data_IF_886924447074
#
_entry.id   IF_886924447074
#
_cell.length_a   1.000
_cell.length_b   1.000
_cell.length_c   1.000
_cell.angle_alpha   90.00
_cell.angle_beta   90.00
_cell.angle_gamma   90.00
#
_symmetry.space_group_name_H-M   'P 1'
#
loop_
_entity.id
_entity.type
_entity.pdbx_description
1 polymer ?
#
# COMPACT_ATOMS: atom_id res chain seq x y z
N UNK A 1 -28.88 18.41 -0.43
CA UNK A 1 -28.19 17.57 -1.87
C UNK A 1 -26.18 17.63 -1.42
N UNK A 2 -25.62 18.78 -0.83
CA UNK A 2 -24.27 18.67 -0.58
C UNK A 2 -23.73 18.36 0.15
N UNK A 3 -24.45 17.59 1.54
CA UNK A 3 -23.68 16.91 2.40
C UNK A 3 -23.15 15.56 2.14
N UNK A 4 -23.84 15.10 1.55
CA UNK A 4 -23.92 13.51 1.34
C UNK A 4 -22.61 13.16 0.60
N UNK A 5 -22.02 14.47 -0.94
CA UNK A 5 -21.07 14.30 -1.67
C UNK A 5 -19.82 14.20 -0.57
N UNK A 6 -19.61 15.17 -0.12
CA UNK A 6 -17.83 15.69 0.78
C UNK A 6 -18.34 14.48 1.78
N UNK A 7 -18.85 13.47 2.60
CA UNK A 7 -19.25 12.34 3.41
C UNK A 7 -18.61 11.03 2.76
N UNK A 8 -18.92 11.18 1.24
CA UNK A 8 -18.76 10.15 0.04
C UNK A 8 -17.48 10.36 -0.48
N UNK A 9 -16.83 10.93 -0.38
CA UNK A 9 -15.76 11.55 -1.20
C UNK A 9 -14.38 11.10 -0.03
N UNK A 10 -14.91 11.81 1.87
CA UNK A 10 -14.22 11.11 2.32
C UNK A 10 -13.96 9.59 2.21
N UNK A 11 -15.31 8.91 2.12
CA UNK A 11 -15.70 7.50 2.69
C UNK A 11 -14.66 6.53 1.65
N UNK A 12 -15.17 7.30 -0.11
CA UNK A 12 -14.18 6.73 -0.67
C UNK A 12 -12.77 6.50 -0.61
N UNK A 13 -11.95 7.82 -0.15
CA UNK A 13 -10.77 8.08 -0.50
C UNK A 13 -9.99 7.36 0.71
N UNK A 14 -10.97 7.99 2.26
CA UNK A 14 -9.82 7.35 3.15
C UNK A 14 -10.49 5.87 3.33
N UNK A 15 -12.01 5.60 2.90
CA UNK A 15 -11.95 4.06 3.32
C UNK A 15 -11.63 3.11 2.29
N UNK A 16 -11.03 3.29 1.65
CA UNK A 16 -10.13 2.12 0.42
C UNK A 16 -9.12 1.76 1.49
N UNK A 17 -8.78 2.10 2.17
CA UNK A 17 -7.67 1.17 2.77
C UNK A 17 -6.54 1.62 2.30
N UNK A 18 -6.26 2.04 1.26
CA UNK A 18 -4.75 2.30 0.33
C UNK A 18 -4.36 3.83 1.87
N UNK A 19 -3.00 3.42 1.78
CA UNK A 19 -1.94 4.70 2.58
C UNK A 19 -1.63 5.80 2.10
N UNK A 20 -1.86 6.19 0.73
CA UNK A 20 -2.11 6.78 -0.08
C UNK A 20 -2.47 7.92 0.79
N UNK A 21 -4.33 8.07 1.18
CA UNK A 21 -4.63 9.04 0.75
C UNK A 21 -3.97 9.95 2.77
N UNK A 22 -3.82 9.09 3.91
CA UNK A 22 -3.20 9.03 4.49
C UNK A 22 -1.72 9.96 4.59
N UNK A 23 -0.98 9.78 3.89
CA UNK A 23 0.25 10.20 3.47
C UNK A 23 0.04 11.78 2.79
N UNK A 24 -0.66 11.91 1.64
CA UNK A 24 -1.01 13.31 1.18
C UNK A 24 -1.41 14.14 2.04
N UNK A 25 -2.55 13.67 2.80
CA UNK A 25 -3.78 14.56 3.93
C UNK A 25 -2.74 15.07 4.56
N UNK A 26 -1.83 14.49 5.07
CA UNK A 26 -0.86 14.69 6.20
C UNK A 26 0.38 15.96 5.99
N UNK A 27 0.40 15.69 4.57
CA UNK A 27 1.87 16.19 4.21
C UNK A 27 0.89 17.87 3.60
N UNK A 28 -0.19 18.01 3.53
CA UNK A 28 -1.00 19.01 2.74
C UNK A 28 -1.74 19.69 4.12
N UNK A 29 -2.09 19.16 5.27
CA UNK A 29 -2.53 19.26 6.25
C UNK A 29 -1.42 20.27 7.23
N UNK A 30 0.06 19.35 6.79
CA UNK A 30 1.07 20.33 7.88
C UNK A 30 1.31 21.72 6.84
N UNK A 31 1.37 21.62 6.12
CA UNK A 31 1.63 22.61 4.90
C UNK A 31 0.74 23.62 5.00
N UNK A 32 -0.71 23.64 5.16
CA UNK A 32 -1.74 24.41 5.10
C UNK A 32 -1.48 24.87 6.60
N UNK A 33 -1.01 24.63 7.76
CA UNK A 33 -0.83 24.93 9.14
C UNK A 33 0.08 25.27 9.20
N UNK A 34 0.94 25.41 8.56
CA UNK A 34 2.18 26.01 8.96
C UNK A 34 2.61 27.14 8.27
N UNK A 35 2.04 27.61 6.77
CA UNK A 35 1.44 28.45 6.45
C UNK A 35 0.78 29.55 6.69
N UNK A 36 -0.61 28.95 7.43
CA UNK A 36 -1.72 29.48 7.68
C UNK A 36 -1.36 30.41 9.39
N UNK A 37 -0.47 29.78 10.02
CA UNK A 37 0.02 30.04 11.09
C UNK A 37 1.20 31.44 10.51
N UNK A 38 2.18 31.28 9.81
CA UNK A 38 3.11 32.00 9.20
C UNK A 38 2.61 33.71 8.82
N UNK A 39 1.12 33.37 8.14
CA UNK A 39 0.02 34.36 7.52
C UNK A 39 -0.29 35.10 9.33
N UNK A 40 -0.61 34.55 10.32
CA UNK A 40 -1.20 35.14 11.45
C UNK A 40 0.20 35.99 11.94
N UNK A 41 1.26 35.18 12.02
CA UNK A 41 2.42 35.90 12.47
C UNK A 41 3.29 37.47 11.47
N UNK A 42 3.05 37.36 10.24
CA UNK A 42 2.71 38.50 9.58
C UNK A 42 1.60 39.26 9.82
N UNK A 43 1.00 38.99 9.78
CA UNK A 43 -0.47 40.22 10.02
C UNK A 43 -0.32 40.88 11.93
N UNK A 44 1.27 39.88 12.45
CA UNK A 44 1.18 40.88 13.97
C UNK A 44 0.22 40.18 14.67
N UNK A 45 -0.53 39.27 14.40
CA UNK A 45 -1.72 38.65 15.32
C UNK A 45 -1.19 37.75 16.83
N UNK A 46 0.42 36.96 15.66
CA UNK A 46 0.71 36.17 16.41
C UNK A 46 2.21 36.69 16.92
N UNK A 47 2.81 36.33 17.99
CA UNK A 47 3.90 36.64 17.99
C UNK A 47 5.32 35.94 17.66
N UNK A 48 4.75 34.22 17.89
CA UNK A 48 5.80 33.50 17.61
C UNK A 48 6.15 32.77 15.88
N UNK A 49 7.15 32.73 15.36
CA UNK A 49 7.31 32.65 13.97
C UNK A 49 7.28 30.94 14.18
N UNK A 50 6.02 30.52 13.69
CA UNK A 50 5.90 28.74 13.57
C UNK A 50 6.52 28.40 12.38
N UNK A 51 6.63 29.05 11.44
CA UNK A 51 7.29 28.56 9.97
C UNK A 51 9.16 28.52 10.55
N UNK A 52 9.46 29.38 11.02
CA UNK A 52 10.86 29.51 10.89
C UNK A 52 11.30 27.75 12.05
N UNK A 53 10.55 28.12 13.17
CA UNK A 53 10.74 26.83 14.27
C UNK A 53 10.34 25.53 13.49
N UNK A 54 9.39 25.86 12.56
CA UNK A 54 9.01 24.14 11.87
C UNK A 54 10.36 23.80 10.95
N UNK A 55 10.94 24.66 10.38
CA UNK A 55 11.66 24.50 9.66
C UNK A 55 13.56 24.18 10.31
N UNK A 56 13.01 24.83 11.53
CA UNK A 56 14.61 24.50 12.34
C UNK A 56 14.49 23.40 13.16
N UNK A 57 12.67 22.79 13.46
CA UNK A 57 13.04 21.66 14.70
C UNK A 57 12.72 20.33 13.49
N UNK A 58 11.82 20.28 12.43
CA UNK A 58 11.11 19.81 11.62
C UNK A 58 11.68 19.01 10.32
N UNK A 59 12.86 20.32 9.93
CA UNK A 59 13.40 19.78 9.03
C UNK A 59 14.70 18.84 9.44
N UNK A 60 15.40 18.27 8.49
CA UNK A 60 16.31 17.00 8.88
C UNK A 60 18.06 17.85 8.55
N UNK A 61 18.91 18.57 10.10
CA UNK A 61 19.73 19.60 9.96
C UNK A 61 21.01 18.77 9.45
N UNK A 62 21.91 19.54 8.59
CA UNK A 62 23.40 18.86 7.96
C UNK A 62 24.17 18.65 8.96
N UNK A 63 24.15 19.54 10.44
CA UNK A 63 24.93 18.93 11.55
C UNK A 63 24.87 17.65 12.20
N UNK A 64 25.58 16.70 12.28
CA UNK A 64 25.06 15.58 13.37
C UNK A 64 24.89 15.87 14.55
N UNK A 65 25.80 16.98 15.20
CA UNK A 65 25.34 17.12 16.62
C UNK A 65 24.06 17.76 16.52
N UNK A 66 23.26 18.62 15.73
CA UNK A 66 22.09 19.27 16.01
C UNK A 66 20.98 18.00 15.46
N UNK A 67 21.35 17.20 14.32
CA UNK A 67 21.08 15.48 14.71
C UNK A 67 20.04 15.25 16.01
N UNK A 68 21.10 15.04 16.37
CA UNK A 68 21.50 14.21 17.86
C UNK A 68 20.01 14.43 19.19
N UNK A 69 20.24 16.05 18.67
CA UNK A 69 19.08 16.83 19.60
C UNK A 69 17.73 16.64 19.36
N UNK A 70 17.40 16.32 17.99
CA UNK A 70 16.43 16.43 17.30
C UNK A 70 15.93 15.18 16.45
N UNK A 71 16.04 13.88 16.93
CA UNK A 71 16.34 12.87 16.17
C UNK A 71 15.01 12.52 14.94
N UNK A 72 13.72 12.65 15.86
CA UNK A 72 12.68 12.91 15.23
C UNK A 72 13.08 13.31 13.75
N UNK A 73 13.63 13.90 13.18
CA UNK A 73 13.71 15.15 11.75
C UNK A 73 13.82 13.94 10.84
N UNK A 74 14.26 12.89 11.48
CA UNK A 74 15.06 11.61 10.58
C UNK A 74 13.07 11.24 9.43
N UNK A 75 12.43 11.52 10.77
CA UNK A 75 10.73 11.45 9.98
C UNK A 75 10.13 12.30 9.14
N UNK A 76 10.13 13.24 10.05
CA UNK A 76 9.44 14.90 9.89
C UNK A 76 9.88 15.50 8.49
N UNK A 77 10.65 15.24 8.52
CA UNK A 77 11.56 16.41 7.24
C UNK A 77 10.66 15.64 5.86
N UNK A 78 10.55 14.34 5.45
CA UNK A 78 9.70 13.79 4.52
C UNK A 78 8.40 14.21 4.35
N UNK A 79 7.49 14.92 5.29
CA UNK A 79 6.20 15.46 5.60
C UNK A 79 6.52 17.14 5.05
N UNK A 80 7.62 17.39 5.67
CA UNK A 80 7.61 19.16 5.61
C UNK A 80 8.09 19.89 4.25
N UNK A 81 7.43 20.61 3.84
CA UNK A 81 7.80 21.68 2.44
C UNK A 81 7.11 22.68 2.71
N UNK A 82 8.50 23.69 1.98
CA UNK A 82 8.92 25.05 2.04
C UNK A 82 8.50 25.59 0.63
N UNK A 83 7.32 24.96 -0.03
CA UNK A 83 6.87 25.98 -1.24
C UNK A 83 5.67 24.70 -1.68
N UNK A 84 5.01 25.67 -1.99
CA UNK A 84 3.44 25.02 -2.29
C UNK A 84 3.55 24.23 -3.89
N UNK A 85 4.56 24.28 -4.56
CA UNK A 85 4.83 24.07 -6.18
C UNK A 85 5.27 22.12 -5.96
N UNK A 86 5.47 22.08 -4.82
CA UNK A 86 7.02 21.04 -4.58
C UNK A 86 5.62 20.15 -3.35
N UNK A 87 5.28 20.28 -2.81
CA UNK A 87 3.85 19.63 -1.92
C UNK A 87 2.99 19.31 -2.76
N UNK A 88 2.31 20.40 -3.98
CA UNK A 88 1.19 19.95 -4.78
C UNK A 88 2.25 19.05 -5.67
N UNK A 89 2.96 19.14 -6.53
CA UNK A 89 3.45 17.69 -7.50
C UNK A 89 3.91 17.09 -6.70
N UNK A 90 4.32 16.86 -5.47
CA UNK A 90 5.07 15.47 -5.21
C UNK A 90 3.32 14.40 -4.48
N UNK A 91 2.57 15.27 -4.08
CA UNK A 91 1.21 14.51 -3.68
C UNK A 91 0.90 14.24 -4.93
N UNK A 92 0.66 15.10 -6.12
CA UNK A 92 -0.22 14.71 -7.61
C UNK A 92 0.75 13.04 -8.22
N UNK A 93 2.04 13.16 -7.73
CA UNK A 93 2.86 12.04 -8.37
C UNK A 93 2.75 10.93 -7.29
N UNK A 94 2.83 11.40 -6.13
CA UNK A 94 2.63 9.88 -5.07
C UNK A 94 0.86 9.53 -5.38
N UNK A 95 -0.28 10.34 -5.78
CA UNK A 95 -1.84 9.74 -6.02
C UNK A 95 -1.71 8.65 -7.12
N UNK A 96 -1.08 9.71 -8.45
CA UNK A 96 -0.73 8.56 -9.63
C UNK A 96 0.03 7.31 -9.61
N UNK A 97 1.25 7.55 -9.03
CA UNK A 97 2.49 6.51 -9.13
C UNK A 97 1.16 5.46 -8.28
N UNK A 98 1.23 5.86 -7.24
CA UNK A 98 1.07 5.20 -6.11
C UNK A 98 -0.44 3.92 -6.20
N UNK A 99 -1.68 4.87 -7.13
CA UNK A 99 -2.71 4.22 -7.75
C UNK A 99 -1.69 2.73 -8.59
N UNK A 100 -1.09 3.04 -9.73
CA UNK A 100 -0.65 2.46 -10.22
C UNK A 100 0.45 0.78 -9.38
N UNK A 101 1.25 1.72 -8.47
CA UNK A 101 1.79 0.45 -7.56
C UNK A 101 0.56 -0.31 -6.96
N UNK A 102 -0.12 -0.16 -6.55
CA UNK A 102 -1.63 -1.02 -5.63
C UNK A 102 -2.25 -2.02 -6.80
N UNK A 103 -1.64 -1.77 -8.45
CA UNK A 103 -2.53 -3.10 -9.22
C UNK A 103 -1.13 -4.03 -9.21
N UNK A 104 -0.55 -3.74 -8.62
CA UNK A 104 0.56 -4.98 -8.67
C UNK A 104 1.17 -5.38 -7.04
N UNK A 105 1.49 -4.82 -6.27
CA UNK A 105 1.88 -4.95 -5.17
C UNK A 105 1.06 -4.19 -3.99
N UNK A 106 1.92 -4.74 -2.59
CA UNK A 106 0.44 -4.63 -1.81
C UNK A 106 1.21 -3.66 -1.00
N UNK A 107 0.12 -3.09 0.27
CA UNK A 107 0.31 -1.94 1.37
C UNK A 107 1.26 -2.24 1.96
N UNK A 108 1.74 -2.92 2.46
CA UNK A 108 3.02 -3.29 3.37
C UNK A 108 4.12 -2.77 2.28
N UNK A 109 4.50 -3.68 1.57
CA UNK A 109 5.51 -3.53 0.59
C UNK A 109 6.02 -1.93 0.19
N UNK A 110 4.52 -0.73 -0.41
CA UNK A 110 4.47 -0.01 -0.20
C UNK A 110 5.11 1.53 0.90
N UNK A 111 4.53 1.29 1.98
CA UNK A 111 4.88 1.30 3.51
C UNK A 111 6.37 1.02 3.58
N UNK A 112 6.71 0.27 3.56
CA UNK A 112 8.12 -0.21 3.45
C UNK A 112 9.17 0.27 2.91
N UNK A 113 8.60 0.64 1.68
CA UNK A 113 9.79 0.93 0.22
C UNK A 113 9.86 2.75 0.68
N UNK A 114 8.40 3.32 0.91
CA UNK A 114 8.29 4.61 1.50
C UNK A 114 9.37 4.91 2.57
N UNK A 115 8.81 4.36 3.66
CA UNK A 115 9.52 4.77 4.94
C UNK A 115 10.61 4.24 4.71
N UNK A 116 10.97 3.35 4.35
CA UNK A 116 12.37 2.78 4.60
C UNK A 116 13.34 3.94 3.69
N UNK A 117 12.99 4.09 2.49
CA UNK A 117 14.13 4.75 1.70
C UNK A 117 14.07 6.18 2.36
N UNK A 118 13.12 7.00 3.00
CA UNK A 118 13.45 8.22 3.66
C UNK A 118 14.38 8.16 4.86
N UNK A 119 14.34 6.53 5.61
CA UNK A 119 15.19 6.99 6.66
C UNK A 119 16.77 6.99 6.20
N UNK A 120 16.71 6.00 4.98
CA UNK A 120 17.95 5.60 4.21
C UNK A 120 18.67 6.82 3.79
N UNK A 121 17.89 7.53 3.21
CA UNK A 121 18.20 8.82 2.66
C UNK A 121 18.32 9.97 3.25
N UNK A 122 17.79 9.89 4.46
CA UNK A 122 18.22 10.81 5.57
C UNK A 122 19.77 10.30 5.94
N UNK A 123 19.42 9.41 6.29
CA UNK A 123 21.05 9.16 7.24
C UNK A 123 22.31 9.57 6.01
N UNK A 124 22.27 9.09 4.69
CA UNK A 124 22.83 9.21 3.73
C UNK A 124 23.47 10.44 3.93
N UNK A 125 21.88 11.47 3.72
CA UNK A 125 22.75 13.12 3.61
C UNK A 125 23.10 13.53 4.78
N UNK A 126 23.31 12.56 6.09
CA UNK A 126 23.50 13.31 7.28
C UNK A 126 25.06 12.77 7.05
N UNK A 127 25.41 11.70 6.18
CA UNK A 127 26.64 11.18 6.33
C UNK A 127 27.75 12.49 5.49
N UNK A 128 26.71 12.25 4.01
CA UNK A 128 27.54 13.23 2.94
C UNK A 128 27.62 14.68 3.36
N UNK A 129 26.50 14.63 3.68
CA UNK A 129 26.81 16.60 4.60
C UNK A 129 27.85 17.01 5.31
N UNK A 130 28.72 15.98 5.79
CA UNK A 130 29.72 15.90 6.88
C UNK A 130 30.78 15.76 6.21
N UNK A 131 31.00 15.40 4.61
CA UNK A 131 32.12 14.63 4.27
C UNK A 131 32.70 16.02 3.83
N UNK A 132 33.81 16.11 3.76
CA UNK A 132 35.28 17.65 3.17
C UNK A 132 34.71 18.05 2.00
N UNK A 133 34.04 17.30 0.98
CA UNK A 133 33.88 17.59 -0.39
C UNK A 133 33.03 18.76 -0.17
N UNK A 134 31.82 18.45 0.81
CA UNK A 134 30.89 19.53 0.79
C UNK A 134 30.90 20.28 2.02
N UNK A 135 31.89 20.51 2.96
CA UNK A 135 31.73 21.13 3.62
C UNK A 135 31.82 22.96 3.22
N UNK A 136 32.47 23.26 2.11
CA UNK A 136 32.63 24.45 2.14
C UNK A 136 31.18 25.04 1.28
N UNK A 137 30.23 24.10 1.18
CA UNK A 137 28.98 24.63 0.64
C UNK A 137 27.93 24.58 1.32
N UNK A 138 26.63 26.10 1.82
CA UNK A 138 26.53 26.23 2.47
C UNK A 138 24.92 25.36 1.75
N UNK A 139 24.53 24.46 2.92
CA UNK A 139 23.86 23.32 2.34
C UNK A 139 22.62 23.41 3.27
N UNK A 140 21.14 23.93 2.66
CA UNK A 140 20.08 23.83 3.83
C UNK A 140 19.54 22.45 4.12
N UNK A 141 18.61 22.74 5.41
CA UNK A 141 18.43 21.58 5.71
C UNK A 141 17.94 20.94 4.95
N UNK A 142 17.29 19.87 4.64
CA UNK A 142 16.42 18.94 3.88
C UNK A 142 14.93 18.88 4.42
N UNK A 143 14.12 19.25 3.94
CA UNK A 143 12.36 19.32 3.85
C UNK A 143 11.93 18.69 2.14
N UNK A 144 11.42 17.60 2.32
CA UNK A 144 11.01 16.90 1.23
C UNK A 144 10.76 15.77 1.45
N UNK A 145 9.44 15.08 0.72
CA UNK A 145 9.00 13.56 0.81
C UNK A 145 9.51 13.34 -0.88
N UNK A 146 10.43 13.60 -1.44
CA UNK A 146 10.87 13.35 -2.68
C UNK A 146 11.39 12.02 -2.65
N UNK A 147 11.96 11.68 -1.76
CA UNK A 147 12.97 10.40 -1.28
C UNK A 147 12.25 9.36 -1.58
N UNK A 148 10.94 9.55 -0.64
CA UNK A 148 10.07 8.25 -0.68
C UNK A 148 9.02 7.80 -1.83
N UNK A 149 8.73 9.14 -2.73
CA UNK A 149 8.20 9.10 -3.89
C UNK A 149 9.51 8.54 -5.06
N UNK A 150 10.29 8.58 -5.25
CA UNK A 150 11.91 8.42 -5.92
C UNK A 150 12.03 6.70 -5.87
N UNK A 151 11.97 6.41 -4.77
CA UNK A 151 11.73 4.94 -4.64
C UNK A 151 10.77 4.10 -5.00
N UNK A 152 9.36 4.39 -4.67
CA UNK A 152 8.38 4.21 -5.29
C UNK A 152 8.26 4.39 -6.75
N UNK A 153 8.69 5.62 -7.26
CA UNK A 153 8.28 5.42 -8.76
C UNK A 153 9.58 4.25 -9.00
N UNK A 154 10.67 4.34 -9.04
CA UNK A 154 11.86 3.55 -9.32
C UNK A 154 10.95 2.22 -9.04
N UNK A 155 10.70 1.30 -8.18
CA UNK A 155 10.30 0.52 -7.66
C UNK A 155 9.20 -0.02 -8.98
N UNK A 156 7.97 0.62 -8.90
CA UNK A 156 6.97 0.12 -9.84
C UNK A 156 7.37 0.61 -11.38
N UNK A 157 8.72 1.59 -11.93
CA UNK A 157 9.19 1.42 -13.22
C UNK A 157 9.59 0.01 -13.73
N UNK A 158 10.53 -0.28 -12.44
CA UNK A 158 11.29 -1.44 -12.74
C UNK A 158 10.50 -2.88 -12.82
N UNK A 159 9.41 -3.05 -12.55
CA UNK A 159 8.51 -3.73 -12.00
C UNK A 159 7.63 -3.83 -13.75
N UNK A 160 7.18 -2.63 -13.95
CA UNK A 160 6.43 -2.97 -15.02
C UNK A 160 7.06 -1.83 -16.60
N UNK A 161 7.71 -1.80 -16.82
CA UNK A 161 8.59 -1.02 -17.86
C UNK A 161 8.20 -0.56 -19.07
N UNK A 162 7.26 -1.36 -19.38
CA UNK A 162 6.23 -1.61 -20.21
C UNK A 162 4.82 -0.54 -20.40
N UNK A 163 4.59 -0.32 -19.04
CA UNK A 163 3.20 0.22 -18.87
C UNK A 163 3.17 1.59 -19.43
N UNK A 164 1.88 1.51 -19.97
CA UNK A 164 1.44 3.01 -21.04
C UNK A 164 0.95 3.61 -20.12
N UNK A 165 1.00 4.97 -20.14
CA UNK A 165 0.44 5.95 -19.00
C UNK A 165 0.20 6.71 -20.48
N UNK A 166 -1.65 6.94 -21.10
CA UNK A 166 -1.83 8.18 -21.63
C UNK A 166 -1.85 8.92 -21.51
N UNK A 167 -0.78 9.82 -21.51
CA UNK A 167 -1.01 11.54 -21.47
C UNK A 167 -1.55 12.18 -22.42
N UNK A 168 -2.41 13.52 -22.10
CA UNK A 168 -3.42 13.99 -22.81
C UNK A 168 -2.63 15.03 -23.61
N UNK A 169 -1.35 15.13 -23.63
CA UNK A 169 -0.46 16.18 -24.53
C UNK A 169 0.46 15.51 -25.62
N UNK A 170 0.91 14.18 -24.73
CA UNK A 170 1.95 13.28 -25.35
C UNK A 170 1.39 12.13 -26.05
N UNK A 171 0.20 11.84 -26.10
CA UNK A 171 -0.16 10.42 -26.27
C UNK A 171 0.16 8.92 -25.30
N UNK A 172 0.74 7.82 -26.10
CA UNK A 172 0.99 6.92 -24.88
C UNK A 172 2.63 6.64 -24.70
N UNK A 173 2.82 7.47 -23.32
CA UNK A 173 4.06 6.98 -22.88
C UNK A 173 4.49 5.77 -22.23
N UNK A 174 5.33 5.48 -22.16
CA UNK A 174 6.30 4.32 -21.12
C UNK A 174 6.71 4.98 -20.16
N UNK A 175 6.26 4.23 -18.98
CA UNK A 175 6.48 4.20 -17.54
C UNK A 175 7.88 4.41 -17.17
N UNK A 176 8.33 4.22 -17.91
CA UNK A 176 9.92 3.51 -17.67
C UNK A 176 10.37 4.98 -18.22
N UNK A 177 9.94 5.90 -19.39
CA UNK A 177 10.74 7.21 -19.96
C UNK A 177 9.77 8.42 -19.05
N UNK A 178 8.74 7.96 -18.40
CA UNK A 178 8.65 9.31 -17.24
C UNK A 178 8.98 9.08 -16.07
N UNK A 179 9.54 8.30 -15.86
CA UNK A 179 10.53 7.85 -14.84
C UNK A 179 11.72 8.24 -14.54
N UNK A 180 12.30 8.42 -15.82
CA UNK A 180 13.50 9.04 -16.29
C UNK A 180 13.47 9.84 -16.49
N UNK A 181 12.86 10.49 -16.97
CA UNK A 181 12.76 12.44 -17.17
C UNK A 181 12.08 13.29 -15.78
N UNK A 182 11.82 12.54 -14.72
CA UNK A 182 11.46 12.75 -13.84
C UNK A 182 12.74 12.77 -12.41
N UNK A 183 13.56 11.42 -12.89
CA UNK A 183 14.27 11.45 -11.98
C UNK A 183 15.56 12.27 -12.69
N UNK A 184 15.92 12.59 -13.86
CA UNK A 184 16.99 13.69 -14.17
C UNK A 184 15.96 15.08 -14.29
N UNK A 185 15.13 15.77 -13.73
CA UNK A 185 14.60 16.84 -13.63
C UNK A 185 14.85 17.07 -12.18
N UNK A 186 14.29 16.41 -11.40
CA UNK A 186 14.82 16.29 -9.66
C UNK A 186 15.99 16.45 -8.81
N UNK A 187 17.16 15.16 -9.87
CA UNK A 187 18.60 14.95 -9.76
C UNK A 187 19.19 16.46 -10.38
N UNK A 188 18.75 17.05 -11.13
CA UNK A 188 19.47 18.49 -11.34
C UNK A 188 19.15 19.13 -10.58
N UNK A 189 17.79 19.48 -9.71
CA UNK A 189 17.30 20.43 -8.48
C UNK A 189 18.10 20.40 -7.49
N UNK A 190 18.26 19.12 -7.14
CA UNK A 190 19.33 18.84 -6.05
C UNK A 190 20.54 19.41 -6.23
N UNK A 191 21.13 18.97 -7.18
CA UNK A 191 22.39 18.97 -7.74
C UNK A 191 22.91 20.65 -7.35
N UNK A 192 21.95 21.47 -8.10
CA UNK A 192 21.99 22.58 -8.47
C UNK A 192 21.50 23.51 -6.67
N UNK A 193 21.16 22.83 -5.58
CA UNK A 193 20.09 23.70 -4.57
C UNK A 193 21.08 22.62 -3.44
N UNK A 194 21.02 21.20 -3.44
CA UNK A 194 21.76 20.45 -2.52
C UNK A 194 22.69 19.16 -2.43
N UNK A 195 23.82 19.41 -3.01
CA UNK A 195 24.71 18.55 -3.32
C UNK A 195 24.77 17.38 -2.61
N UNK A 196 24.52 16.94 -1.22
CA UNK A 196 24.56 16.05 -0.49
C UNK A 196 23.15 15.10 -0.44
N UNK A 197 21.65 16.20 -0.86
CA UNK A 197 20.63 15.58 -1.64
C UNK A 197 20.71 14.90 -2.54
N UNK A 198 21.16 15.35 -3.44
CA UNK A 198 21.37 14.77 -5.07
C UNK A 198 22.11 13.32 -4.80
N UNK A 199 22.78 12.99 -3.90
CA UNK A 199 23.77 11.40 -3.63
C UNK A 199 22.67 10.62 -3.18
N UNK A 200 21.38 11.47 -2.00
CA UNK A 200 20.43 10.65 -0.87
C UNK A 200 19.23 10.44 -2.07
N UNK A 201 19.30 11.29 -2.88
CA UNK A 201 17.90 10.92 -4.27
C UNK A 201 18.36 9.50 -5.23
N UNK A 202 19.69 9.81 -5.39
CA UNK A 202 20.14 8.87 -6.13
C UNK A 202 20.34 7.56 -5.83
N UNK A 203 20.74 6.99 -3.93
CA UNK A 203 20.14 6.37 -3.34
C UNK A 203 18.87 5.51 -3.14
N UNK A 204 18.13 6.63 -2.68
CA UNK A 204 16.52 5.96 -3.06
C UNK A 204 16.25 5.43 -4.07
N UNK A 205 16.40 5.88 -5.28
CA UNK A 205 15.93 5.69 -6.71
C UNK A 205 16.48 3.46 -6.98
N UNK A 206 18.05 3.74 -6.82
CA UNK A 206 18.60 2.39 -6.26
C UNK A 206 17.67 1.55 -5.12
N UNK A 207 17.36 1.95 -4.34
CA UNK A 207 16.90 1.38 -2.95
C UNK A 207 15.55 1.16 -3.64
N UNK A 208 14.62 1.33 -4.41
CA UNK A 208 13.39 1.34 -5.02
C UNK A 208 13.67 0.05 -5.97
N UNK A 209 14.66 0.13 -6.95
CA UNK A 209 15.22 -0.55 -7.93
C UNK A 209 15.76 -2.38 -6.97
N UNK A 210 16.40 -2.01 -6.16
CA UNK A 210 16.76 -3.07 -5.73
C UNK A 210 15.94 -3.51 -5.07
N UNK A 211 14.70 -3.33 -4.40
CA UNK A 211 13.55 -4.21 -3.47
C UNK A 211 13.41 -4.87 -4.86
N UNK A 212 12.68 -4.31 -5.89
CA UNK A 212 12.10 -4.51 -6.80
C UNK A 212 13.05 -6.20 -7.09
N UNK A 213 14.32 -6.13 -7.57
CA UNK A 213 15.10 -7.50 -8.16
C UNK A 213 14.87 -8.50 -6.39
N UNK A 214 15.27 -7.85 -5.40
CA UNK A 214 14.76 -9.02 -4.38
C UNK A 214 13.59 -9.26 -4.37
N UNK A 215 12.66 -8.72 -4.82
CA UNK A 215 11.43 -9.46 -4.93
C UNK A 215 11.26 -10.49 -5.42
N UNK A 216 11.74 -10.30 -7.05
CA UNK A 216 11.52 -11.10 -8.10
C UNK A 216 12.40 -12.44 -7.59
N UNK A 217 13.71 -12.15 -6.81
CA UNK A 217 14.35 -13.46 -6.46
C UNK A 217 14.07 -14.24 -5.42
N UNK A 218 12.34 -13.78 -5.10
CA UNK A 218 12.01 -14.63 -3.91
C UNK A 218 11.85 -14.00 -2.55
N UNK A 219 12.78 -13.04 -2.38
CA UNK A 219 13.40 -12.11 -0.76
C UNK A 219 12.37 -10.98 -1.06
N UNK A 220 10.97 -11.20 -0.15
CA UNK A 220 10.48 -10.15 0.34
C UNK A 220 10.33 -9.18 2.14
N UNK A 221 11.71 -8.15 1.55
CA UNK A 221 11.94 -7.44 3.00
C UNK A 221 10.93 -6.56 3.30
N UNK A 222 9.44 -6.39 3.54
CA UNK A 222 8.59 -6.17 3.65
C UNK A 222 8.14 -7.00 4.63
N UNK A 223 8.73 -8.46 4.85
CA UNK A 223 7.98 -9.49 6.03
C UNK A 223 8.86 -9.20 7.44
N UNK A 224 9.64 -8.57 7.51
CA UNK A 224 9.88 -7.89 8.63
C UNK A 224 8.98 -7.10 9.26
N UNK A 225 8.65 -6.25 8.94
CA UNK A 225 7.05 -6.08 9.54
C UNK A 225 6.02 -7.26 9.67
N UNK A 226 5.99 -8.37 9.30
CA UNK A 226 5.31 -9.30 9.72
C UNK A 226 5.45 -9.55 11.28
N UNK A 227 4.81 -8.88 11.88
CA UNK A 227 4.62 -9.40 13.69
C UNK A 227 4.32 -10.92 13.60
N UNK A 228 4.70 -11.84 14.36
CA UNK A 228 4.88 -13.18 13.89
C UNK A 228 3.65 -13.10 14.67
N UNK A 229 2.44 -13.93 13.75
CA UNK A 229 1.35 -14.29 14.00
C UNK A 229 1.13 -15.13 14.93
N UNK A 230 1.14 -15.31 16.58
CA UNK A 230 1.24 -16.57 17.10
C UNK A 230 0.65 -17.12 16.58
N UNK A 231 0.87 -18.61 16.40
CA UNK A 231 0.43 -19.45 15.44
C UNK A 231 -1.08 -20.00 16.07
N UNK A 232 -1.89 -19.72 15.63
CA UNK A 232 -3.48 -19.84 16.50
C UNK A 232 -2.82 -21.38 16.30
N UNK A 233 -3.06 -22.28 17.67
CA UNK A 233 -3.80 -23.34 18.47
C UNK A 233 -4.29 -24.36 17.57
N UNK A 234 -3.21 -25.33 17.03
CA UNK A 234 -3.68 -26.20 16.29
C UNK A 234 -5.16 -26.42 16.57
N UNK A 235 -6.41 -27.04 16.10
CA UNK A 235 -7.38 -26.91 16.41
C UNK A 235 -7.39 -28.48 16.92
N UNK A 236 -7.81 -28.06 18.24
CA UNK A 236 -7.92 -29.45 18.91
C UNK A 236 -8.91 -30.55 18.54
N UNK A 237 -8.89 -31.14 17.69
CA UNK A 237 -9.83 -32.01 17.48
C UNK A 237 -10.66 -32.48 18.67
N UNK A 238 -11.32 -32.20 18.98
CA UNK A 238 -12.29 -32.73 20.73
C UNK A 238 -12.83 -34.08 19.81
N UNK A 239 -12.09 -34.82 20.22
CA UNK A 239 -12.85 -35.89 19.66
C UNK A 239 -13.89 -36.64 20.90
N UNK A 240 -15.06 -36.32 21.27
CA UNK A 240 -15.53 -36.31 22.23
C UNK A 240 -16.44 -37.61 21.88
N UNK A 241 -15.49 -38.37 23.18
CA UNK A 241 -16.06 -39.66 23.96
C UNK A 241 -16.88 -38.89 24.90
N UNK A 242 -17.89 -39.59 23.94
CA UNK A 242 -19.43 -39.24 24.89
C UNK A 242 -20.79 -40.04 23.87
N UNK A 243 -20.89 -41.17 24.05
CA UNK A 243 -22.24 -41.37 23.66
C UNK A 243 -23.22 -40.81 24.40
N UNK A 244 -23.88 -39.80 23.33
CA UNK A 244 -25.22 -39.47 23.56
C UNK A 244 -26.05 -39.53 22.15
N UNK A 245 -26.49 -40.23 21.92
CA UNK A 245 -27.68 -41.03 20.78
C UNK A 245 -28.60 -39.79 20.49
N UNK A 246 -27.85 -38.83 19.86
CA UNK A 246 -29.60 -38.11 19.26
C UNK A 246 -29.59 -38.83 18.38
N UNK A 247 -31.27 -39.24 18.19
CA UNK A 247 -31.98 -39.93 17.66
C UNK A 247 -31.97 -38.56 16.49
N UNK A 248 -31.00 -38.58 15.59
CA UNK A 248 -31.48 -37.93 14.14
C UNK A 248 -31.90 -39.13 13.44
N UNK A 249 -33.39 -38.42 13.44
CA UNK A 249 -34.08 -39.69 11.61
C UNK A 249 -33.09 -39.44 10.43
N UNK A 250 -32.02 -40.70 11.08
CA UNK A 250 -31.93 -40.54 9.48
C UNK A 250 -32.58 -41.19 8.18
N UNK A 251 -33.20 -40.36 7.82
CA UNK A 251 -33.87 -40.85 6.38
C UNK A 251 -33.39 -42.18 5.77
N UNK A 252 -33.78 -42.93 5.88
CA UNK A 252 -33.35 -44.12 4.65
C UNK A 252 -33.25 -43.62 3.46
N UNK A 253 -32.38 -43.17 3.13
CA UNK A 253 -32.23 -43.00 1.96
C UNK A 253 -32.37 -44.05 0.83
N UNK A 254 -32.61 -44.71 0.18
CA UNK A 254 -32.82 -45.29 -0.75
C UNK A 254 -31.61 -45.89 -1.28
N UNK A 255 -30.89 -46.99 -1.44
CA UNK A 255 -29.60 -47.35 -1.51
C UNK A 255 -28.99 -47.33 -3.29
N UNK A 256 -28.51 -47.00 -3.84
CA UNK A 256 -28.13 -46.30 -5.14
C UNK A 256 -28.22 -47.93 -5.88
N UNK A 257 -27.89 -49.06 -5.52
CA UNK A 257 -28.04 -50.22 -6.03
C UNK A 257 -29.70 -50.29 -6.06
N UNK A 258 -29.96 -50.61 -5.03
CA UNK A 258 -31.71 -50.81 -5.29
C UNK A 258 -32.48 -50.01 -5.97
N UNK A 259 -31.84 -48.56 -6.48
CA UNK A 259 -32.78 -48.09 -7.51
C UNK A 259 -32.40 -48.50 -9.25
N UNK A 260 -31.06 -48.54 -9.23
CA UNK A 260 -30.82 -49.34 -10.34
C UNK A 260 -31.32 -51.18 -10.58
N UNK A 261 -31.90 -51.62 -9.42
CA UNK A 261 -32.52 -52.68 -9.79
C UNK A 261 -33.90 -52.57 -10.14
N UNK A 262 -34.66 -51.37 -9.37
CA UNK A 262 -35.59 -51.48 -9.76
C UNK A 262 -35.63 -50.45 -11.52
N UNK A 263 -34.94 -49.70 -11.75
CA UNK A 263 -34.69 -49.25 -12.82
C UNK A 263 -34.47 -50.20 -14.47
N UNK A 264 -33.59 -51.35 -14.46
CA UNK A 264 -33.35 -52.15 -14.52
C UNK A 264 -34.67 -53.15 -14.89
N UNK A 265 -35.73 -53.46 -13.95
CA UNK A 265 -36.68 -54.43 -14.10
C UNK A 265 -37.71 -53.34 -14.78
N UNK A 266 -38.01 -52.13 -14.40
CA UNK A 266 -38.64 -51.45 -15.47
C UNK A 266 -38.66 -51.25 -16.81
N UNK A 267 -37.19 -51.39 -16.97
CA UNK A 267 -36.74 -51.40 -18.53
C UNK A 267 -37.29 -52.98 -19.34
N UNK A 268 -37.06 -54.05 -18.21
CA UNK A 268 -37.40 -55.10 -19.03
C UNK A 268 -38.77 -55.80 -18.89
N UNK A 269 -39.75 -55.26 -17.85
CA UNK A 269 -41.20 -55.72 -17.49
C UNK A 269 -41.95 -54.60 -17.50
N UNK A 270 -41.60 -53.14 -17.45
CA UNK A 270 -42.77 -51.62 -17.44
C UNK A 270 -43.24 -51.42 -15.77
N UNK A 271 -42.87 -49.82 -15.98
CA UNK A 271 -43.55 -49.63 -14.72
C UNK A 271 -44.67 -50.29 -14.12
N UNK A 272 -45.92 -50.62 -14.58
CA UNK A 272 -47.18 -51.71 -13.58
C UNK A 272 -46.17 -52.93 -13.10
N UNK A 273 -45.42 -53.83 -13.41
CA UNK A 273 -44.81 -55.26 -12.82
C UNK A 273 -44.38 -54.27 -11.59
N UNK A 274 -43.75 -52.98 -10.99
CA UNK A 274 -43.23 -52.95 -10.11
C UNK A 274 -44.04 -53.04 -8.62
N UNK A 275 -44.12 -53.65 -7.69
CA UNK A 275 -44.64 -53.83 -6.50
C UNK A 275 -45.12 -52.00 -5.48
N UNK A 276 -45.90 -52.17 -4.64
CA UNK A 276 -45.76 -51.12 -3.85
C UNK A 276 -45.06 -50.45 -3.05
N UNK A 277 -43.71 -51.08 -2.86
CA UNK A 277 -42.49 -50.81 -1.85
C UNK A 277 -41.69 -49.97 -3.55
N UNK A 278 -41.38 -50.86 -3.90
CA UNK A 278 -40.65 -50.06 -4.93
C UNK A 278 -41.17 -49.26 -5.37
N UNK A 279 -42.30 -49.04 -5.86
CA UNK A 279 -42.90 -47.62 -6.14
C UNK A 279 -42.79 -46.39 -5.37
N UNK A 280 -42.75 -46.81 -3.93
CA UNK A 280 -42.46 -45.89 -3.09
C UNK A 280 -41.08 -45.60 -3.11
N UNK A 281 -39.86 -46.23 -3.02
CA UNK A 281 -38.40 -46.37 -2.94
C UNK A 281 -38.12 -45.30 -4.12
N UNK A 282 -38.98 -45.07 -5.41
CA UNK A 282 -38.95 -44.62 -6.81
C UNK A 282 -39.09 -43.33 -6.46
N UNK A 283 -40.37 -43.09 -5.71
CA UNK A 283 -40.73 -41.93 -5.67
C UNK A 283 -40.34 -41.17 -4.24
N UNK A 284 -39.27 -41.41 -3.37
CA UNK A 284 -38.92 -41.21 -2.21
C UNK A 284 -37.18 -40.28 -3.21
N UNK A 285 -37.00 -41.34 -3.96
CA UNK A 285 -35.47 -40.50 -4.44
C UNK A 285 -35.71 -39.94 -5.73
N UNK A 286 -36.80 -39.67 -6.38
CA UNK A 286 -36.77 -38.65 -7.19
C UNK A 286 -37.49 -37.05 -6.89
N UNK A 287 -38.10 -37.51 -5.24
CA UNK A 287 -38.13 -36.29 -4.47
C UNK A 287 -36.76 -35.34 -3.82
N UNK A 288 -35.79 -36.23 -3.83
CA UNK A 288 -34.45 -35.58 -3.02
C UNK A 288 -33.57 -34.93 -4.33
N UNK A 289 -34.11 -35.33 -5.51
CA UNK A 289 -33.06 -34.30 -6.78
C UNK A 289 -34.09 -32.90 -6.78
N UNK A 290 -34.56 -32.99 -6.73
CA UNK A 290 -35.87 -31.49 -6.80
C UNK A 290 -35.08 -30.44 -5.78
N UNK A 291 -33.94 -30.98 -4.55
CA UNK A 291 -33.97 -30.06 -3.80
C UNK A 291 -32.27 -29.54 -3.84
N UNK A 292 -31.78 -29.93 -5.10
CA UNK A 292 -30.42 -29.92 -5.04
C UNK A 292 -30.04 -29.55 -6.34
N UNK A 293 -31.50 -28.19 -6.80
CA UNK A 293 -31.16 -27.73 -8.31
C UNK A 293 -31.18 -26.31 -8.07
#
# INVERSE_FOLDING_TARGET
MRENSFKNFIRTTFGSGSPIPFIIGGQVFLFILIYFFDLLFELKIISFPLFQWSVDKLSLPTNFQTFIQQPWSLITYNFLYTGLFNVAFDCLWLYWLGTIFFNFLNRKQFLFIYIVSAIMSGLIFLVFSHLALFSNTINPPLSTGAFGLAAILAATATLVPKYELRLLLFGNVKLKTIAIIYFAIQFLFFILTNRPAAISYFCSILFGMGFIYALQSGMDWSKVFKRKQKRSTKMKVVVGNGAQQSKHHRYDLPNQDQIDQILDKISLTGYDSLSSHEKEILFKASNNNKIDG
#
